data_IF_284485460005
#
_entry.id   IF_284485460005
#
_cell.length_a   1.000
_cell.length_b   1.000
_cell.length_c   1.000
_cell.angle_alpha   90.00
_cell.angle_beta   90.00
_cell.angle_gamma   90.00
#
_symmetry.space_group_name_H-M   'P 1'
#
loop_
_entity.id
_entity.type
_entity.pdbx_description
1 polymer ?
#
# COMPACT_ATOMS: atom_id res chain seq x y z
N UNK A 1 12.82 -5.34 -1.32
CA UNK A 1 12.92 -6.98 -2.15
C UNK A 1 14.13 -7.35 -1.96
N UNK A 2 14.69 -8.54 -1.79
CA UNK A 2 15.54 -9.53 -1.93
C UNK A 2 15.18 -10.78 -2.83
N UNK A 3 15.99 -11.08 -3.84
CA UNK A 3 15.80 -12.16 -4.43
C UNK A 3 17.11 -12.54 -5.22
N UNK A 4 17.16 -13.70 -4.49
CA UNK A 4 18.94 -14.41 -5.19
C UNK A 4 18.95 -15.38 -6.49
N UNK A 5 17.09 -15.84 -6.60
CA UNK A 5 17.45 -16.98 -7.46
C UNK A 5 16.91 -17.84 -7.09
N UNK A 6 17.25 -18.47 -5.92
CA UNK A 6 17.78 -19.94 -5.08
C UNK A 6 16.23 -20.89 -5.36
N UNK A 7 15.20 -20.07 -5.18
CA UNK A 7 13.87 -20.87 -6.09
C UNK A 7 13.77 -21.67 -7.18
N UNK A 8 14.96 -21.34 -7.95
CA UNK A 8 14.82 -21.61 -9.58
C UNK A 8 13.40 -21.75 -10.47
N UNK A 9 12.74 -20.88 -10.24
CA UNK A 9 11.64 -20.66 -11.36
C UNK A 9 11.78 -19.73 -12.29
N UNK A 10 10.45 -20.17 -13.25
CA UNK A 10 10.82 -19.62 -14.47
C UNK A 10 10.93 -18.02 -14.43
N UNK A 11 11.76 -17.63 -15.02
CA UNK A 11 11.86 -15.99 -15.11
C UNK A 11 11.03 -15.32 -15.74
N UNK A 12 10.44 -14.31 -15.08
CA UNK A 12 8.98 -13.35 -15.55
C UNK A 12 9.97 -12.37 -16.08
N UNK A 13 10.18 -12.30 -17.61
CA UNK A 13 10.51 -11.61 -18.95
C UNK A 13 9.90 -10.19 -19.62
N UNK A 14 8.68 -10.57 -19.15
CA UNK A 14 7.86 -9.36 -19.95
C UNK A 14 7.33 -8.42 -18.46
N UNK A 15 6.90 -7.54 -19.04
CA UNK A 15 5.86 -6.56 -18.17
C UNK A 15 4.69 -6.86 -18.63
N UNK A 16 4.29 -7.80 -18.92
CA UNK A 16 2.81 -8.21 -18.65
C UNK A 16 2.28 -10.21 -19.32
N UNK A 17 1.23 -10.09 -19.20
CA UNK A 17 0.67 -11.87 -18.78
C UNK A 17 0.49 -12.14 -17.97
N UNK A 18 -0.03 -13.57 -17.80
CA UNK A 18 -0.54 -14.28 -16.45
C UNK A 18 0.27 -14.13 -15.52
N UNK A 19 1.70 -14.50 -15.70
CA UNK A 19 2.56 -14.36 -14.80
C UNK A 19 2.97 -13.48 -14.41
N UNK A 20 3.26 -12.49 -14.99
CA UNK A 20 3.60 -10.51 -14.12
C UNK A 20 2.30 -10.41 -13.82
N UNK A 21 0.94 -10.61 -14.15
CA UNK A 21 -0.26 -9.85 -13.39
C UNK A 21 -0.20 -10.83 -11.52
N UNK A 22 -0.18 -12.54 -12.00
CA UNK A 22 -0.20 -12.87 -10.50
C UNK A 22 0.82 -12.39 -9.57
N UNK A 23 2.33 -12.18 -10.45
CA UNK A 23 3.32 -12.06 -9.60
C UNK A 23 3.17 -10.42 -8.76
N UNK A 24 2.46 -9.13 -9.52
CA UNK A 24 2.33 -8.13 -9.37
C UNK A 24 1.01 -8.42 -8.32
N UNK A 25 0.36 -8.58 -8.76
CA UNK A 25 -0.72 -9.08 -7.32
C UNK A 25 -0.63 -9.33 -6.63
N UNK A 26 0.26 -10.41 -5.86
CA UNK A 26 0.36 -10.71 -4.90
C UNK A 26 1.85 -10.02 -4.21
N UNK A 27 3.08 -9.35 -4.94
CA UNK A 27 3.85 -8.65 -4.34
C UNK A 27 3.16 -7.96 -3.47
N UNK A 28 2.20 -6.75 -4.10
CA UNK A 28 1.62 -5.53 -3.93
C UNK A 28 0.68 -5.68 -2.85
N UNK A 29 -0.16 -7.34 -2.61
CA UNK A 29 -0.84 -7.41 -1.37
C UNK A 29 0.36 -7.98 -0.39
N UNK A 30 1.21 -8.17 -0.33
CA UNK A 30 2.10 -8.44 0.49
C UNK A 30 2.89 -7.49 1.30
N UNK A 31 3.10 -6.53 0.18
CA UNK A 31 3.28 -4.86 0.40
C UNK A 31 2.55 -4.23 1.48
N UNK A 32 1.07 -4.06 0.73
CA UNK A 32 -0.01 -4.02 1.56
C UNK A 32 -0.01 -4.18 3.11
N UNK A 33 -0.26 -5.70 3.21
CA UNK A 33 -0.01 -6.34 4.56
C UNK A 33 1.05 -5.97 5.44
N UNK A 34 1.83 -5.85 5.08
CA UNK A 34 3.80 -5.34 6.11
C UNK A 34 3.03 -3.40 6.43
N UNK A 35 3.04 -3.07 5.05
CA UNK A 35 2.48 -1.00 5.50
C UNK A 35 1.56 -1.15 6.58
N UNK A 36 0.59 -1.72 6.57
CA UNK A 36 -0.49 -1.95 7.46
C UNK A 36 0.21 -2.69 9.08
N UNK A 37 1.41 -3.52 9.34
CA UNK A 37 1.49 -3.89 9.98
C UNK A 37 2.62 -2.42 10.56
N UNK A 38 3.01 -1.83 10.13
CA UNK A 38 4.28 -0.79 10.09
C UNK A 38 3.71 -0.19 10.86
N UNK A 39 2.25 0.64 10.48
CA UNK A 39 1.06 1.34 10.81
C UNK A 39 0.39 0.89 12.29
N UNK A 40 0.11 -0.08 12.39
CA UNK A 40 0.20 -1.10 13.54
C UNK A 40 1.16 -0.59 14.79
N UNK A 41 2.15 -1.04 14.52
CA UNK A 41 3.51 -1.38 15.38
C UNK A 41 4.00 0.14 15.72
N UNK A 42 3.34 1.77 15.23
CA UNK A 42 3.91 2.68 15.30
C UNK A 42 3.82 3.13 16.68
N UNK A 43 4.95 3.63 17.46
CA UNK A 43 4.90 4.03 18.67
C UNK A 43 3.66 4.74 18.99
N UNK A 44 3.20 4.89 20.53
CA UNK A 44 2.17 5.47 20.83
C UNK A 44 0.80 4.97 19.94
N UNK A 45 0.48 4.16 18.91
CA UNK A 45 -0.57 4.01 17.92
C UNK A 45 -1.47 3.16 18.59
N UNK A 46 -3.05 3.88 18.87
CA UNK A 46 -3.63 3.24 19.37
C UNK A 46 -4.84 2.88 18.08
N UNK A 47 -5.01 3.50 17.35
CA UNK A 47 -6.03 3.32 15.94
C UNK A 47 -5.11 2.80 14.63
N UNK A 48 -5.18 1.84 13.58
CA UNK A 48 -5.63 1.57 12.64
C UNK A 48 -6.29 2.21 11.57
N UNK A 49 -6.02 3.66 11.04
CA UNK A 49 -7.04 4.01 9.71
C UNK A 49 -6.88 4.09 8.33
N UNK A 50 -8.25 3.95 8.01
CA UNK A 50 -8.13 3.68 6.59
C UNK A 50 -8.69 5.12 5.85
N UNK A 51 -8.10 5.14 4.74
CA UNK A 51 -8.85 6.69 4.09
C UNK A 51 -8.89 6.14 3.00
N UNK A 52 -9.99 5.87 2.49
CA UNK A 52 -11.01 5.58 0.95
C UNK A 52 -10.99 7.11 -0.13
N UNK A 53 -10.29 7.11 -1.03
CA UNK A 53 -11.05 8.04 -1.66
C UNK A 53 -11.66 7.69 -3.13
N UNK A 54 -13.08 8.00 -3.65
CA UNK A 54 -13.54 7.41 -4.60
C UNK A 54 -14.30 8.60 -5.53
N UNK A 55 -14.31 8.51 -6.63
CA UNK A 55 -14.67 9.24 -7.55
C UNK A 55 -13.69 10.41 -7.96
N UNK A 56 -12.75 10.30 -7.82
CA UNK A 56 -11.71 11.38 -7.66
C UNK A 56 -11.15 11.46 -9.42
N UNK A 57 -11.02 12.17 -10.26
CA UNK A 57 -10.92 12.78 -11.43
C UNK A 57 -9.51 11.37 -11.93
N UNK A 58 -8.40 11.10 -10.71
CA UNK A 58 -7.39 10.66 -11.42
C UNK A 58 -6.72 10.17 -10.10
N UNK A 59 -6.32 8.91 -9.91
CA UNK A 59 -4.94 8.55 -9.24
C UNK A 59 -4.68 10.19 -8.25
N UNK A 60 -3.76 10.77 -9.07
CA UNK A 60 -3.32 11.45 -8.30
C UNK A 60 -3.94 12.87 -7.53
N UNK A 61 -4.81 12.43 -8.22
CA UNK A 61 -5.98 13.34 -7.23
C UNK A 61 -6.32 12.70 -5.70
N UNK A 62 -6.03 11.42 -6.48
CA UNK A 62 -7.22 10.62 -4.61
C UNK A 62 -5.85 10.28 -3.99
N UNK A 63 -4.56 10.44 -4.18
CA UNK A 63 -3.54 10.48 -3.60
C UNK A 63 -3.35 11.88 -3.01
N UNK A 64 -3.85 12.86 -3.39
CA UNK A 64 -3.40 14.32 -2.89
C UNK A 64 -4.40 14.63 -1.95
N UNK A 65 -5.69 14.18 -2.36
CA UNK A 65 -6.85 14.44 -1.02
C UNK A 65 -6.49 13.56 0.26
N UNK A 66 -6.28 12.21 0.04
CA UNK A 66 -5.71 10.88 0.87
C UNK A 66 -4.64 11.91 1.88
N UNK A 67 -3.72 12.06 1.40
CA UNK A 67 -2.57 13.16 1.91
C UNK A 67 -3.07 14.11 3.05
N UNK A 68 -4.40 14.70 2.38
CA UNK A 68 -4.17 16.29 2.86
C UNK A 68 -4.88 15.93 4.28
N UNK A 69 -5.76 14.73 3.88
CA UNK A 69 -6.74 14.21 4.94
C UNK A 69 -5.76 13.52 6.02
N UNK A 70 -4.63 12.87 5.68
CA UNK A 70 -4.06 11.99 6.83
C UNK A 70 -3.22 13.06 7.26
N UNK A 71 -2.69 13.39 6.86
CA UNK A 71 -1.74 15.20 7.49
C UNK A 71 -2.65 16.42 8.24
N UNK A 72 -4.18 16.34 8.22
CA UNK A 72 -4.69 17.11 9.02
C UNK A 72 -4.16 17.00 10.35
N UNK A 73 -4.22 18.04 11.13
CA UNK A 73 -4.07 18.32 12.81
C UNK A 73 -5.39 18.13 13.51
N UNK A 74 -6.50 18.78 13.17
CA UNK A 74 -8.03 18.41 12.94
C UNK A 74 -8.20 17.13 12.84
N UNK A 75 -8.03 16.53 12.15
CA UNK A 75 -8.50 14.97 11.68
C UNK A 75 -7.68 14.01 12.68
N UNK A 76 -6.45 14.51 12.96
CA UNK A 76 -5.93 13.48 13.93
C UNK A 76 -6.10 13.70 15.38
N UNK A 77 -6.52 15.01 15.90
CA UNK A 77 -6.88 14.95 16.91
C UNK A 77 -8.61 14.61 17.84
N UNK A 78 -9.36 14.93 16.20
CA UNK A 78 -10.26 13.83 16.05
C UNK A 78 -10.95 12.56 16.11
N UNK A 79 -9.43 11.90 15.73
CA UNK A 79 -9.36 10.77 15.67
C UNK A 79 -8.52 10.45 17.47
N UNK A 80 -7.94 10.79 18.06
CA UNK A 80 -7.17 10.41 19.31
C UNK A 80 -8.15 10.01 20.23
#
# INVERSE_FOLDING_TARGET
VLANGAAGNSTISKASGADFDAFTRTLTDVCRDLAKEVARDGEGATKLVTIQVRRAPGLRDAEKIAVTVATSPLVKTALA
#
